data_IF_617708549328
#
_entry.id   IF_617708549328
#
_cell.length_a   1.000
_cell.length_b   1.000
_cell.length_c   1.000
_cell.angle_alpha   90.00
_cell.angle_beta   90.00
_cell.angle_gamma   90.00
#
_symmetry.space_group_name_H-M   'P 1'
#
loop_
_entity.id
_entity.type
_entity.pdbx_description
1 polymer ?
#
# COMPACT_ATOMS: atom_id res chain seq x y z
N UNK A 1 -35.72 -39.61 -13.90
CA UNK A 1 -35.20 -38.57 -12.50
C UNK A 1 -33.88 -38.72 -12.21
N UNK A 2 -33.19 -40.03 -12.16
CA UNK A 2 -31.36 -40.39 -11.91
C UNK A 2 -30.82 -39.79 -13.00
N UNK A 3 -30.61 -39.69 -13.98
CA UNK A 3 -29.99 -38.91 -15.10
C UNK A 3 -29.35 -37.27 -14.45
N UNK A 4 -30.34 -36.58 -14.49
CA UNK A 4 -30.54 -35.71 -14.17
C UNK A 4 -30.19 -34.91 -12.90
N UNK A 5 -30.06 -35.66 -11.69
CA UNK A 5 -29.47 -35.92 -10.69
C UNK A 5 -27.95 -35.93 -10.70
N UNK A 6 -27.42 -36.68 -11.51
CA UNK A 6 -25.96 -37.14 -11.93
C UNK A 6 -25.33 -35.88 -12.77
N UNK A 7 -25.92 -35.80 -13.98
CA UNK A 7 -25.84 -34.70 -14.19
C UNK A 7 -25.51 -32.95 -13.62
N UNK A 8 -26.51 -33.53 -12.72
CA UNK A 8 -26.72 -31.93 -11.71
C UNK A 8 -25.04 -32.12 -10.87
N UNK A 9 -25.39 -33.13 -10.10
CA UNK A 9 -23.69 -33.57 -9.45
C UNK A 9 -22.86 -33.07 -10.03
N UNK A 10 -22.62 -33.99 -11.26
CA UNK A 10 -21.25 -33.37 -11.81
C UNK A 10 -21.10 -32.10 -12.13
N UNK A 11 -21.83 -31.41 -12.70
CA UNK A 11 -22.07 -29.81 -12.73
C UNK A 11 -21.50 -29.16 -11.46
N UNK A 12 -21.92 -29.67 -10.57
CA UNK A 12 -21.90 -28.61 -9.08
C UNK A 12 -20.41 -29.00 -9.01
N UNK A 13 -20.11 -30.35 -9.26
CA UNK A 13 -18.47 -30.70 -9.32
C UNK A 13 -17.37 -30.15 -10.10
N UNK A 14 -17.61 -29.57 -11.23
CA UNK A 14 -17.08 -28.78 -11.95
C UNK A 14 -17.11 -27.50 -11.67
N UNK A 15 -17.94 -27.07 -11.16
CA UNK A 15 -18.22 -25.55 -10.34
C UNK A 15 -17.60 -24.88 -9.53
N UNK A 16 -16.94 -26.08 -8.30
CA UNK A 16 -16.32 -25.97 -6.70
C UNK A 16 -14.94 -26.31 -7.39
N UNK A 17 -14.44 -26.45 -8.41
CA UNK A 17 -12.95 -27.08 -8.63
C UNK A 17 -12.46 -25.72 -10.11
N UNK A 18 -13.19 -25.18 -10.14
CA UNK A 18 -12.90 -23.17 -10.62
C UNK A 18 -11.82 -22.71 -9.68
N UNK A 19 -10.49 -22.35 -9.71
CA UNK A 19 -10.57 -21.32 -8.64
C UNK A 19 -10.90 -20.18 -9.39
N UNK A 20 -11.76 -19.20 -9.08
CA UNK A 20 -12.13 -18.13 -9.25
C UNK A 20 -10.75 -16.88 -9.14
N UNK A 21 -9.97 -17.22 -9.94
CA UNK A 21 -9.06 -15.83 -10.36
C UNK A 21 -9.08 -14.95 -9.92
N UNK A 22 -9.09 -14.59 -9.01
CA UNK A 22 -9.26 -13.29 -8.09
C UNK A 22 -8.47 -12.17 -9.21
N UNK A 23 -9.00 -11.12 -10.17
CA UNK A 23 -8.84 -10.33 -11.30
C UNK A 23 -7.82 -9.81 -10.57
N UNK A 24 -6.10 -9.78 -11.51
CA UNK A 24 -5.13 -8.89 -10.64
C UNK A 24 -5.22 -7.92 -10.37
N UNK A 25 -5.04 -7.04 -9.07
CA UNK A 25 -5.07 -5.71 -8.63
C UNK A 25 -4.65 -5.09 -9.94
N UNK A 26 -5.66 -4.09 -10.39
CA UNK A 26 -4.65 -3.56 -11.61
C UNK A 26 -4.96 -1.61 -11.02
N UNK A 27 -3.74 -1.08 -11.21
CA UNK A 27 -3.23 0.05 -10.51
C UNK A 27 -3.25 1.10 -11.73
N UNK A 28 -4.50 2.05 -11.50
CA UNK A 28 -4.50 3.02 -13.22
C UNK A 28 -3.74 3.86 -12.65
N UNK A 29 -2.57 4.38 -13.37
CA UNK A 29 -1.99 5.73 -13.65
C UNK A 29 -2.83 6.81 -12.97
N UNK A 30 -2.35 7.48 -11.89
CA UNK A 30 -2.74 8.71 -11.06
C UNK A 30 -3.76 8.56 -10.14
N UNK A 31 -3.77 7.66 -9.22
CA UNK A 31 -4.80 7.22 -8.67
C UNK A 31 -4.30 8.11 -7.59
N UNK A 32 -5.20 8.99 -7.29
CA UNK A 32 -4.79 10.11 -5.95
C UNK A 32 -5.47 9.65 -4.39
N UNK A 33 -4.41 9.28 -3.68
CA UNK A 33 -4.51 9.04 -2.32
C UNK A 33 -5.07 10.49 -1.28
N UNK A 34 -6.50 10.23 -0.84
CA UNK A 34 -7.08 10.90 -0.10
C UNK A 34 -6.68 10.68 1.32
N UNK A 35 -5.99 11.58 1.90
CA UNK A 35 -5.90 11.82 3.21
C UNK A 35 -6.58 12.91 3.97
N UNK A 36 -7.09 12.96 5.10
CA UNK A 36 -7.62 13.67 5.99
C UNK A 36 -6.45 13.86 6.63
N UNK A 37 -5.95 15.51 6.61
CA UNK A 37 -4.93 16.02 7.38
C UNK A 37 -5.37 15.60 8.69
N UNK A 38 -4.47 15.44 9.53
CA UNK A 38 -4.52 15.96 11.17
C UNK A 38 -4.37 17.48 11.43
N UNK A 39 -4.80 17.51 12.92
CA UNK A 39 -5.29 19.04 12.80
C UNK A 39 -3.67 20.01 13.11
N UNK A 40 -3.71 21.20 11.97
CA UNK A 40 -2.40 21.95 12.06
C UNK A 40 -1.60 21.33 10.63
N UNK A 41 -2.15 20.75 10.20
CA UNK A 41 -1.73 20.01 8.50
C UNK A 41 -2.54 20.71 7.92
N UNK A 42 -1.61 21.77 6.71
CA UNK A 42 -2.05 22.26 5.61
C UNK A 42 -1.13 21.74 4.66
N UNK A 43 -1.86 21.98 3.16
CA UNK A 43 -1.15 21.03 1.70
C UNK A 43 0.21 21.78 1.84
N UNK A 44 1.20 21.46 1.79
CA UNK A 44 2.40 21.63 1.25
C UNK A 44 2.38 22.35 -0.29
N UNK A 45 3.41 23.50 -0.11
CA UNK A 45 3.58 24.04 -1.38
C UNK A 45 4.54 23.58 -1.94
N UNK A 46 5.38 23.10 -1.62
CA UNK A 46 6.24 22.47 -2.25
C UNK A 46 6.89 21.24 -2.67
N UNK A 47 6.03 20.50 -2.05
CA UNK A 47 6.11 19.01 -2.42
C UNK A 47 4.89 18.55 -2.03
N UNK A 48 4.93 17.24 -2.60
CA UNK A 48 3.24 16.32 -2.88
C UNK A 48 3.09 15.82 -1.05
N UNK A 49 2.51 16.71 -0.85
CA UNK A 49 1.67 16.30 0.69
C UNK A 49 1.30 17.36 1.81
N UNK A 50 1.43 17.10 3.18
CA UNK A 50 0.83 18.04 4.27
C UNK A 50 2.34 18.68 4.71
N UNK A 51 2.24 19.74 5.53
CA UNK A 51 3.20 20.60 6.76
C UNK A 51 2.40 21.46 7.54
N UNK A 52 2.69 21.52 8.54
CA UNK A 52 2.32 22.78 9.47
C UNK A 52 2.81 23.76 8.71
N UNK A 53 2.41 24.65 9.54
CA UNK A 53 2.47 26.28 8.88
C UNK A 53 4.67 26.59 9.53
N UNK A 54 4.34 26.36 10.54
CA UNK A 54 5.59 26.12 11.11
C UNK A 54 7.37 25.76 10.30
N UNK A 55 6.39 24.67 9.42
CA UNK A 55 7.32 23.18 8.82
C UNK A 55 8.13 22.35 9.32
N UNK A 56 7.51 22.77 11.06
CA UNK A 56 8.57 21.73 11.95
C UNK A 56 7.63 20.42 11.32
N UNK A 57 6.91 19.86 11.15
CA UNK A 57 6.01 18.18 10.55
C UNK A 57 6.17 18.32 9.03
N UNK A 58 6.24 17.61 8.50
CA UNK A 58 6.19 17.42 7.19
C UNK A 58 5.72 16.28 6.63
N UNK A 59 4.75 15.65 5.97
CA UNK A 59 3.89 14.50 5.38
C UNK A 59 4.04 14.27 3.83
N UNK A 60 5.21 13.61 3.64
CA UNK A 60 5.54 13.52 2.10
C UNK A 60 4.56 11.85 1.47
N UNK A 61 4.05 12.22 0.36
CA UNK A 61 2.93 10.95 0.05
C UNK A 61 4.05 11.14 -1.64
N UNK A 62 4.47 9.82 -1.74
CA UNK A 62 4.85 9.26 -3.36
C UNK A 62 4.46 7.82 -3.66
N UNK A 63 4.24 7.94 -4.63
CA UNK A 63 3.81 6.47 -5.57
C UNK A 63 4.59 5.71 -5.83
N UNK A 64 4.59 4.45 -5.71
CA UNK A 64 5.46 3.06 -6.11
C UNK A 64 5.50 2.75 -7.02
N UNK A 65 5.72 2.06 -8.07
CA UNK A 65 5.16 1.31 -9.06
C UNK A 65 5.28 -0.27 -8.94
N UNK A 66 3.92 -0.58 -8.94
CA UNK A 66 3.57 -2.34 -8.38
C UNK A 66 4.68 -3.03 -8.33
N UNK A 67 5.55 -3.53 -9.64
CA UNK A 67 6.56 -4.33 -9.96
C UNK A 67 7.91 -3.67 -9.25
N UNK A 68 7.81 -2.36 -8.35
CA UNK A 68 9.15 -1.99 -7.61
C UNK A 68 8.29 -2.16 -5.77
N UNK A 69 7.13 -2.67 -5.80
CA UNK A 69 7.14 -2.98 -4.32
C UNK A 69 7.76 -3.83 -3.71
N UNK A 70 8.11 -5.72 -4.73
CA UNK A 70 8.52 -6.64 -4.50
C UNK A 70 10.01 -6.29 -3.77
N UNK A 71 10.89 -5.21 -4.39
CA UNK A 71 11.96 -4.81 -3.80
C UNK A 71 12.28 -3.97 -2.71
N UNK A 72 11.16 -3.15 -2.86
CA UNK A 72 11.03 -2.39 -1.45
C UNK A 72 10.63 -3.08 -0.33
N UNK A 73 10.19 -4.50 -0.39
CA UNK A 73 9.34 -5.26 0.65
C UNK A 73 10.81 -5.98 1.24
N UNK A 74 11.23 -6.73 -0.21
CA UNK A 74 12.31 -7.46 0.04
C UNK A 74 13.60 -6.33 0.78
N UNK A 75 13.96 -5.43 0.64
CA UNK A 75 14.86 -4.77 1.21
C UNK A 75 14.59 -4.65 2.92
N UNK A 76 13.40 -4.17 3.27
CA UNK A 76 12.59 -4.34 4.25
C UNK A 76 13.00 -5.13 5.40
N UNK A 77 12.43 -6.18 4.45
CA UNK A 77 13.44 -7.58 5.39
C UNK A 77 14.47 -7.95 5.43
N UNK A 78 15.24 -7.72 4.29
CA UNK A 78 16.84 -7.83 4.93
C UNK A 78 17.40 -6.90 5.65
N UNK A 79 16.83 -5.96 5.91
CA UNK A 79 17.46 -4.96 6.75
C UNK A 79 16.05 -4.43 7.68
N UNK A 80 15.65 -4.58 8.85
CA UNK A 80 14.21 -4.65 9.28
C UNK A 80 14.76 -3.34 10.30
N UNK A 81 15.89 -3.32 10.66
CA UNK A 81 16.16 -1.76 11.63
C UNK A 81 16.26 -0.45 10.80
N UNK A 82 15.97 -0.93 9.48
CA UNK A 82 16.29 -0.04 8.08
C UNK A 82 17.45 0.70 8.16
N UNK A 83 17.41 1.83 7.19
CA UNK A 83 18.60 2.45 6.63
C UNK A 83 18.86 3.67 7.29
N UNK A 84 19.74 4.50 7.50
CA UNK A 84 20.42 5.66 8.23
C UNK A 84 19.28 5.90 9.74
N UNK A 85 19.28 4.87 10.21
CA UNK A 85 18.29 4.81 11.70
C UNK A 85 16.77 5.15 11.13
N UNK A 86 16.09 5.12 10.24
CA UNK A 86 15.07 5.41 9.84
C UNK A 86 14.20 3.98 9.66
N UNK A 87 13.64 3.67 10.63
CA UNK A 87 12.91 2.09 10.50
C UNK A 87 11.75 2.19 10.14
N UNK A 88 11.72 1.12 9.16
CA UNK A 88 9.86 0.87 8.33
C UNK A 88 9.32 0.46 9.37
N UNK A 89 7.79 0.79 9.51
CA UNK A 89 6.85 0.53 10.12
C UNK A 89 5.69 -0.39 9.05
N UNK A 90 4.62 -1.27 9.65
CA UNK A 90 4.25 -1.99 8.04
C UNK A 90 2.77 -1.71 8.81
N UNK A 91 1.45 -1.73 8.35
CA UNK A 91 0.42 -1.46 8.34
C UNK A 91 -0.23 -2.30 7.23
N UNK A 92 -1.08 -3.25 7.59
CA UNK A 92 -2.10 -4.19 6.95
C UNK A 92 -3.20 -3.44 6.44
N UNK A 93 -3.29 -3.46 4.70
CA UNK A 93 -4.18 -2.74 4.22
C UNK A 93 -5.46 -3.38 3.40
N UNK A 94 -6.68 -3.05 3.06
CA UNK A 94 -7.28 -4.17 1.79
C UNK A 94 -6.74 -4.15 0.59
N UNK A 95 -5.96 -4.19 0.30
CA UNK A 95 -4.51 -4.16 -0.66
C UNK A 95 -3.88 -5.13 -0.76
N UNK A 96 -3.26 -5.62 0.91
CA UNK A 96 -1.87 -5.96 1.22
C UNK A 96 -1.62 -5.08 2.49
N UNK A 97 -0.05 -5.68 2.73
CA UNK A 97 0.94 -5.07 3.53
C UNK A 97 1.28 -3.91 3.49
N UNK A 98 1.34 -2.84 3.37
CA UNK A 98 2.06 -1.63 3.25
C UNK A 98 3.12 -0.95 4.09
N UNK A 99 4.03 -0.25 3.53
CA UNK A 99 4.87 0.04 4.61
C UNK A 99 5.36 1.57 4.79
N UNK A 100 5.47 2.38 6.02
CA UNK A 100 5.73 3.63 5.90
C UNK A 100 7.01 3.80 6.77
N UNK A 101 7.62 5.20 6.79
CA UNK A 101 8.79 5.55 8.07
C UNK A 101 8.30 7.10 8.51
N UNK A 102 8.66 6.54 9.69
CA UNK A 102 8.65 8.18 10.30
C UNK A 102 10.37 8.48 11.15
N UNK A 103 10.32 9.82 10.53
CA UNK A 103 11.49 10.06 11.05
C UNK A 103 11.40 11.52 11.84
N UNK A 104 12.68 11.65 12.49
CA UNK A 104 12.78 13.40 13.06
C UNK A 104 13.84 13.89 12.57
N UNK A 105 13.59 15.01 11.52
CA UNK A 105 14.95 15.51 10.83
C UNK A 105 15.05 16.78 11.89
N UNK A 106 16.63 17.16 11.22
CA UNK A 106 16.70 19.07 12.07
C UNK A 106 16.67 19.11 10.55
N UNK A 107 16.38 21.00 10.42
CA UNK A 107 16.43 21.76 9.94
C UNK A 107 18.36 21.62 9.25
N UNK A 108 18.41 21.65 7.78
CA UNK A 108 19.26 21.50 7.32
C UNK A 108 20.54 23.06 7.51
N UNK A 109 21.76 22.98 7.16
CA UNK A 109 22.74 24.15 7.97
C UNK A 109 21.85 25.29 7.41
N UNK A 110 22.12 26.34 7.94
CA UNK A 110 21.69 27.55 7.20
C UNK A 110 23.06 28.37 6.82
#
# INVERSE_FOLDING_TARGET
MKPIRLFAAAALLIGIGCPAFAADPVFPPGMRVGLTPLVGLSRAKTFVGFETEDQGVKVLVTELPAEAYGEVMNAFKANPAGAGGVKPESIETSAGLAYYTAESAKDGPT
#
